data_IF_595485613047
#
_entry.id   IF_595485613047
#
_cell.length_a   1.000
_cell.length_b   1.000
_cell.length_c   1.000
_cell.angle_alpha   90.00
_cell.angle_beta   90.00
_cell.angle_gamma   90.00
#
_symmetry.space_group_name_H-M   'P 1'
#
loop_
_entity.id
_entity.type
_entity.pdbx_description
1 polymer ?
#
# COMPACT_ATOMS: atom_id res chain seq x y z
N UNK A 1 6.47 6.49 3.27
CA UNK A 1 6.23 6.23 2.29
C UNK A 1 4.95 5.67 2.76
N UNK A 2 3.87 5.44 1.98
CA UNK A 2 2.58 4.75 2.24
C UNK A 2 2.18 3.88 1.20
N UNK A 3 1.99 2.84 1.17
CA UNK A 3 1.41 2.16 0.11
C UNK A 3 -0.30 1.11 0.76
N UNK A 4 -1.29 1.81 0.14
CA UNK A 4 -2.22 1.56 0.33
C UNK A 4 -3.52 1.10 -0.81
N UNK A 5 -4.22 0.19 -0.62
CA UNK A 5 -5.25 -0.79 -1.51
C UNK A 5 -6.77 -0.04 -0.93
N UNK A 6 -7.66 0.19 -1.40
CA UNK A 6 -9.12 0.51 -0.79
C UNK A 6 -9.51 -0.48 -1.76
N UNK A 7 -10.50 -1.54 -1.01
CA UNK A 7 -11.27 -2.73 -1.42
C UNK A 7 -12.05 -1.68 -2.50
N UNK A 8 -12.81 -2.39 -3.98
CA UNK A 8 -14.01 -1.93 -4.29
C UNK A 8 -15.17 -1.81 -4.33
N UNK A 9 -15.85 -1.51 -4.43
CA UNK A 9 -17.35 -1.38 -3.90
C UNK A 9 -17.72 -2.77 -2.55
N UNK A 10 -17.99 -3.05 -1.33
CA UNK A 10 -18.77 -3.35 -0.38
C UNK A 10 -18.90 -2.93 0.77
N UNK A 11 -18.02 -2.17 1.56
CA UNK A 11 -18.69 -0.68 2.46
C UNK A 11 -17.62 0.40 2.23
N UNK A 12 -18.18 1.44 1.45
CA UNK A 12 -17.89 2.82 1.58
C UNK A 12 -17.07 3.20 2.50
N UNK A 13 -17.53 3.02 4.07
CA UNK A 13 -16.68 3.32 4.77
C UNK A 13 -16.09 2.53 6.05
N UNK A 14 -16.09 1.18 5.14
CA UNK A 14 -14.92 0.54 6.11
C UNK A 14 -13.32 0.94 4.96
N UNK A 15 -13.89 0.85 4.55
CA UNK A 15 -12.17 1.12 3.38
C UNK A 15 -11.55 2.36 3.63
N UNK A 16 -12.18 3.70 3.60
CA UNK A 16 -11.80 4.81 3.80
C UNK A 16 -10.66 4.43 5.10
N UNK A 17 -11.24 3.95 6.10
CA UNK A 17 -10.56 3.60 7.47
C UNK A 17 -9.57 3.29 7.61
N UNK A 18 -9.01 2.42 6.52
CA UNK A 18 -7.59 1.64 6.69
C UNK A 18 -6.73 3.01 5.71
N UNK A 19 -7.20 3.58 4.96
CA UNK A 19 -6.55 4.43 4.13
C UNK A 19 -6.48 5.82 4.82
N UNK A 20 -7.51 5.87 5.80
CA UNK A 20 -7.37 6.96 6.54
C UNK A 20 -5.86 7.35 7.74
N UNK A 21 -6.59 5.38 8.40
CA UNK A 21 -5.37 4.89 9.02
C UNK A 21 -3.67 5.17 9.16
N UNK A 22 -3.75 4.49 8.13
CA UNK A 22 -2.08 4.31 7.48
C UNK A 22 -1.35 5.87 6.79
N UNK A 23 -2.45 6.86 6.84
CA UNK A 23 -1.63 8.30 6.43
C UNK A 23 -1.75 8.33 7.72
N UNK A 24 -2.57 8.70 8.31
CA UNK A 24 -2.50 9.42 9.71
C UNK A 24 -0.98 8.52 10.71
N UNK A 25 -1.17 7.37 10.71
CA UNK A 25 -0.06 7.06 11.13
C UNK A 25 1.32 7.48 10.71
N UNK A 26 1.82 7.23 9.18
CA UNK A 26 2.72 8.29 8.94
C UNK A 26 3.12 9.39 9.10
N UNK A 27 2.13 10.43 9.18
CA UNK A 27 1.98 11.63 9.37
C UNK A 27 2.61 12.20 10.82
N UNK A 28 1.89 11.08 11.69
CA UNK A 28 1.78 10.90 13.30
C UNK A 28 3.58 10.38 13.41
N UNK A 29 4.07 9.54 13.20
CA UNK A 29 5.68 9.40 12.91
C UNK A 29 6.36 10.29 12.37
N UNK A 30 5.69 11.10 11.11
CA UNK A 30 7.24 11.97 11.34
C UNK A 30 6.78 13.30 12.25
N UNK A 31 5.63 13.98 12.36
CA UNK A 31 5.72 14.32 13.84
C UNK A 31 6.57 14.24 15.01
N UNK A 32 6.45 13.04 15.04
CA UNK A 32 7.33 12.62 16.37
C UNK A 32 8.45 12.41 16.20
N UNK A 33 9.26 12.55 15.09
CA UNK A 33 10.52 12.31 14.43
C UNK A 33 10.93 13.88 14.50
N UNK A 34 9.92 14.98 15.07
CA UNK A 34 10.68 16.62 14.47
C UNK A 34 9.88 16.93 13.53
N UNK A 35 9.24 16.48 12.82
CA UNK A 35 8.54 17.63 11.32
C UNK A 35 7.82 18.68 11.84
N UNK A 36 7.54 18.81 11.12
CA UNK A 36 6.41 20.36 10.85
C UNK A 36 5.30 19.84 9.46
N UNK A 37 4.06 19.83 10.07
CA UNK A 37 3.23 19.59 9.98
C UNK A 37 3.28 20.65 8.29
N UNK A 38 3.14 22.08 8.53
CA UNK A 38 3.14 23.00 7.93
C UNK A 38 4.75 22.92 6.48
N UNK A 39 5.30 22.02 6.40
CA UNK A 39 6.14 22.00 5.74
C UNK A 39 6.50 20.85 5.42
N UNK A 40 5.09 20.08 4.53
CA UNK A 40 5.01 18.93 4.31
C UNK A 40 4.45 19.02 3.26
N UNK A 41 4.34 18.20 2.34
CA UNK A 41 4.33 17.93 0.53
C UNK A 41 4.67 16.72 0.33
N UNK A 42 3.39 16.25 -0.74
CA UNK A 42 2.44 14.94 -0.91
C UNK A 42 3.31 14.79 -2.93
N UNK A 43 3.62 13.90 -2.73
CA UNK A 43 3.87 13.23 -3.90
C UNK A 43 3.25 11.45 -4.78
N UNK A 44 2.07 11.84 -5.17
CA UNK A 44 1.40 11.09 -5.03
C UNK A 44 1.38 9.68 -6.66
N UNK A 45 1.37 8.62 -6.36
CA UNK A 45 1.66 7.71 -7.64
C UNK A 45 0.40 6.35 -7.47
N UNK A 46 0.63 6.33 -8.55
CA UNK A 46 -0.24 4.99 -8.68
C UNK A 46 -1.83 4.84 -9.58
N UNK A 47 -2.67 3.94 -8.56
CA UNK A 47 -4.37 4.41 -9.25
C UNK A 47 -4.74 3.23 -10.45
N UNK A 48 -4.08 3.24 -11.11
CA UNK A 48 -3.84 2.23 -12.93
C UNK A 48 -5.38 1.56 -12.32
N UNK A 49 -5.71 1.48 -13.89
CA UNK A 49 -7.32 0.63 -13.95
C UNK A 49 -6.58 -0.24 -14.19
N UNK A 50 -6.81 -1.47 -14.09
CA UNK A 50 -6.48 -2.99 -14.49
C UNK A 50 -7.99 -3.22 -14.66
N UNK A 51 -7.93 -4.20 -16.22
CA UNK A 51 -8.74 -4.94 -16.69
C UNK A 51 -9.33 -6.01 -16.10
N UNK A 52 -8.61 -6.45 -14.83
CA UNK A 52 -9.00 -8.24 -14.54
C UNK A 52 -9.97 -7.78 -13.34
N UNK A 53 -11.20 -7.21 -13.52
CA UNK A 53 -12.03 -7.10 -12.65
C UNK A 53 -11.85 -6.29 -11.33
N UNK A 54 -10.52 -5.23 -11.18
CA UNK A 54 -10.31 -4.05 -10.17
C UNK A 54 -11.10 -2.95 -10.99
N UNK A 55 -11.94 -2.92 -11.73
CA UNK A 55 -12.62 -1.77 -12.34
C UNK A 55 -12.64 -0.55 -11.15
N UNK A 56 -12.18 0.70 -11.56
CA UNK A 56 -12.46 1.83 -10.65
C UNK A 56 -11.81 1.89 -9.16
N UNK A 57 -11.22 0.62 -8.44
CA UNK A 57 -10.41 0.99 -7.24
C UNK A 57 -9.15 2.08 -7.82
N UNK A 58 -8.54 2.27 -8.78
CA UNK A 58 -7.17 2.83 -9.02
C UNK A 58 -7.83 4.03 -8.97
N UNK A 59 -9.17 4.79 -9.52
CA UNK A 59 -9.39 5.81 -9.22
C UNK A 59 -9.97 6.10 -7.93
N UNK A 60 -10.66 5.52 -7.01
CA UNK A 60 -10.96 5.42 -6.14
C UNK A 60 -9.81 5.80 -5.29
N UNK A 61 -8.78 5.09 -5.34
CA UNK A 61 -8.01 5.29 -4.01
C UNK A 61 -7.14 6.74 -4.88
N UNK A 62 -6.53 7.43 -6.24
CA UNK A 62 -6.26 8.41 -6.49
C UNK A 62 -7.01 9.50 -5.66
N UNK A 63 -8.33 9.61 -5.84
CA UNK A 63 -9.60 10.23 -5.72
C UNK A 63 -9.36 10.46 -3.86
N UNK A 64 -9.46 9.64 -3.09
CA UNK A 64 -8.88 9.25 -2.05
C UNK A 64 -7.84 9.96 -1.09
N UNK A 65 -6.68 9.55 -1.95
CA UNK A 65 -5.62 10.26 -1.05
C UNK A 65 -5.55 11.73 -1.78
N UNK A 66 -6.11 12.76 -3.20
CA UNK A 66 -6.27 13.85 -3.05
C UNK A 66 -7.53 14.08 -2.12
N UNK A 67 -8.36 14.00 -1.64
CA UNK A 67 -9.19 14.41 -0.51
C UNK A 67 -8.66 14.63 0.45
N UNK A 68 -7.84 13.46 0.85
CA UNK A 68 -7.15 13.36 2.30
C UNK A 68 -6.83 14.77 2.17
N UNK A 69 -5.45 14.45 1.50
CA UNK A 69 -4.29 15.50 1.44
C UNK A 69 -4.73 16.72 1.22
N UNK A 70 -5.67 17.14 0.44
CA UNK A 70 -6.39 18.82 0.36
C UNK A 70 -6.94 18.92 1.83
N UNK A 71 -7.83 17.91 2.87
CA UNK A 71 -8.24 18.30 4.18
C UNK A 71 -7.39 18.25 4.70
N UNK A 72 -5.91 17.92 4.58
CA UNK A 72 -4.57 18.48 5.95
C UNK A 72 -3.77 19.48 4.98
N UNK A 73 -4.40 20.13 4.47
CA UNK A 73 -3.40 21.22 4.19
C UNK A 73 -1.84 20.46 3.17
N UNK A 74 -2.12 19.55 2.82
CA UNK A 74 -0.68 18.72 2.59
C UNK A 74 -0.57 19.19 1.00
N UNK A 75 -0.09 20.29 0.62
CA UNK A 75 0.43 20.41 -0.95
C UNK A 75 0.78 19.45 -1.70
N UNK A 76 0.44 19.06 -3.14
CA UNK A 76 0.74 18.12 -3.77
C UNK A 76 1.63 18.73 -4.98
N UNK A 77 2.82 18.49 -4.61
CA UNK A 77 4.14 19.23 -5.50
C UNK A 77 4.64 17.75 -6.81
N UNK A 78 3.86 16.84 -7.21
CA UNK A 78 3.67 16.03 -8.27
C UNK A 78 2.94 14.77 -8.01
N UNK A 79 2.18 14.47 -9.30
CA UNK A 79 1.45 13.33 -9.29
C UNK A 79 1.50 12.31 -10.15
N UNK A 80 1.79 10.92 -10.38
CA UNK A 80 1.12 10.16 -11.36
C UNK A 80 0.40 9.52 -11.32
N UNK A 81 -0.99 9.54 -11.76
CA UNK A 81 -2.18 8.69 -11.20
C UNK A 81 -2.58 7.92 -12.37
N UNK A 82 -3.30 6.65 -11.97
CA UNK A 82 -4.51 6.52 -13.29
C UNK A 82 -3.58 5.76 -14.40
N UNK A 83 -4.34 5.52 -15.47
CA UNK A 83 -3.78 4.81 -17.00
C UNK A 83 -4.25 3.39 -16.35
N UNK A 84 -3.37 2.29 -17.30
CA UNK A 84 -3.47 1.17 -17.36
C UNK A 84 -2.00 0.10 -16.89
N UNK A 85 -1.44 0.84 -16.74
CA UNK A 85 0.24 0.69 -16.14
C UNK A 85 0.06 0.03 -14.82
N UNK A 86 0.97 -0.77 -14.25
CA UNK A 86 1.30 -0.96 -12.87
C UNK A 86 2.43 -0.03 -12.63
N UNK A 87 3.17 0.55 -11.45
CA UNK A 87 4.14 1.41 -11.38
C UNK A 87 4.79 1.23 -9.93
N UNK A 88 6.46 0.99 -9.88
CA UNK A 88 7.20 0.50 -9.55
C UNK A 88 7.53 1.91 -8.74
N UNK A 89 7.79 2.35 -7.81
CA UNK A 89 8.23 3.49 -6.99
C UNK A 89 9.24 3.46 -6.23
N UNK A 90 10.23 4.00 -6.68
CA UNK A 90 11.42 4.44 -5.50
C UNK A 90 11.55 5.97 -5.26
N UNK A 91 11.36 6.30 -3.30
CA UNK A 91 11.67 7.27 -2.75
C UNK A 91 13.08 7.44 -1.86
N UNK A 92 13.38 8.46 -2.23
CA UNK A 92 14.86 8.80 -1.09
C UNK A 92 14.22 10.32 -0.23
N UNK A 93 13.87 9.74 1.08
CA UNK A 93 13.36 10.44 2.12
C UNK A 93 14.27 11.48 2.29
N UNK A 94 15.89 11.87 2.36
CA UNK A 94 16.71 12.83 2.49
C UNK A 94 16.16 13.86 1.81
N UNK A 95 16.01 13.62 0.45
CA UNK A 95 16.18 14.80 -0.79
C UNK A 95 14.55 15.29 -1.23
N UNK A 96 13.66 13.83 -0.89
CA UNK A 96 12.62 14.19 -1.57
C UNK A 96 12.03 12.86 -2.96
N UNK A 97 13.05 13.16 -3.22
CA UNK A 97 13.45 12.58 -4.74
C UNK A 97 12.62 11.47 -5.01
N UNK A 98 11.75 11.58 -6.21
CA UNK A 98 10.76 9.86 -5.98
C UNK A 98 11.21 10.15 -7.67
N UNK A 99 11.29 7.93 -8.08
CA UNK A 99 11.54 7.79 -8.89
C UNK A 99 10.33 6.62 -9.54
N UNK A 100 9.77 6.78 -10.63
CA UNK A 100 8.28 6.06 -11.32
C UNK A 100 9.14 5.08 -12.41
N UNK A 101 9.00 3.88 -12.31
CA UNK A 101 8.97 2.81 -13.52
C UNK A 101 7.20 2.54 -13.83
N UNK A 102 6.60 2.51 -14.61
CA UNK A 102 6.27 1.76 -15.39
C UNK A 102 6.01 0.42 -16.24
N UNK A 103 5.59 -0.76 -15.52
CA UNK A 103 5.94 -2.03 -15.68
C UNK A 103 5.04 -2.34 -16.97
N UNK A 104 5.84 -2.42 -17.75
CA UNK A 104 5.34 -2.56 -19.58
C UNK A 104 4.76 -4.32 -19.54
N UNK A 105 3.55 -4.81 -19.70
CA UNK A 105 3.68 -6.42 -19.64
C UNK A 105 2.93 -7.06 -18.76
N UNK A 106 2.60 -6.27 -17.73
CA UNK A 106 1.90 -6.65 -16.50
C UNK A 106 0.63 -6.42 -16.24
N UNK A 107 -0.42 -7.21 -17.60
CA UNK A 107 -1.09 -7.63 -17.17
C UNK A 107 -0.46 -9.13 -15.85
N UNK A 108 -1.00 -8.37 -14.64
CA UNK A 108 -1.04 -9.40 -13.87
C UNK A 108 -2.35 -10.26 -13.77
N UNK A 109 -2.15 -11.27 -14.19
CA UNK A 109 -2.58 -12.42 -13.66
C UNK A 109 -2.72 -12.21 -12.09
N UNK A 110 -4.20 -12.17 -11.89
CA UNK A 110 -4.04 -12.36 -10.35
C UNK A 110 -3.82 -13.48 -9.42
N UNK A 111 -2.39 -13.85 -9.57
CA UNK A 111 -1.96 -15.53 -8.66
C UNK A 111 -2.44 -14.75 -7.02
N UNK A 112 -3.62 -15.54 -6.69
CA UNK A 112 -4.36 -15.05 -5.67
C UNK A 112 -3.20 -14.78 -4.66
N UNK A 113 -3.32 -13.78 -3.78
CA UNK A 113 -2.29 -14.25 -2.65
C UNK A 113 -2.36 -15.49 -1.69
N UNK A 114 -1.18 -16.07 -1.79
CA UNK A 114 -1.25 -17.54 -1.12
C UNK A 114 -0.83 -16.75 0.12
N UNK A 115 -1.51 -17.38 1.17
CA UNK A 115 -1.68 -16.60 2.66
C UNK A 115 -0.96 -18.42 3.20
N UNK A 116 0.83 -17.68 3.08
CA UNK A 116 1.21 -18.59 3.73
C UNK A 116 0.96 -18.45 5.19
N UNK A 117 0.56 -19.45 5.59
CA UNK A 117 0.09 -20.25 6.64
C UNK A 117 1.31 -20.26 7.67
N UNK A 118 1.31 -19.46 8.82
CA UNK A 118 2.60 -19.39 9.37
C UNK A 118 2.61 -21.04 9.75
N UNK A 119 4.22 -22.00 9.57
CA UNK A 119 4.26 -23.15 9.30
C UNK A 119 4.15 -23.64 11.14
N UNK A 120 3.20 -24.75 11.37
CA UNK A 120 3.10 -25.10 13.06
C UNK A 120 4.39 -25.87 13.22
N UNK A 121 4.98 -25.28 13.51
CA UNK A 121 6.22 -26.17 14.27
C UNK A 121 6.04 -27.56 14.77
N UNK A 122 6.65 -28.56 14.15
CA UNK A 122 6.62 -30.21 14.82
C UNK A 122 6.74 -29.81 16.03
N UNK A 123 5.61 -30.46 17.54
CA UNK A 123 6.20 -30.77 18.50
C UNK A 123 7.42 -32.10 18.17
N UNK A 124 8.39 -31.85 18.40
CA UNK A 124 9.23 -32.96 18.57
C UNK A 124 8.88 -34.06 19.81
N UNK A 125 8.06 -34.53 19.60
CA UNK A 125 7.50 -35.94 20.66
C UNK A 125 8.83 -36.86 20.65
N UNK A 126 9.57 -37.08 21.58
CA UNK A 126 10.24 -38.14 21.60
C UNK A 126 9.71 -39.24 21.92
N UNK A 127 9.92 -40.44 20.76
CA UNK A 127 9.95 -41.51 20.96
C UNK A 127 11.24 -42.33 21.19
N UNK A 128 11.85 -43.02 22.36
CA UNK A 128 12.73 -43.82 22.38
C UNK A 128 12.36 -45.34 22.31
N UNK A 129 13.02 -46.21 21.19
CA UNK A 129 12.75 -47.27 21.09
C UNK A 129 12.26 -48.69 21.91
N UNK A 130 11.06 -49.05 21.52
CA UNK A 130 11.46 -50.48 21.70
C UNK A 130 12.62 -51.60 20.65
N UNK A 131 13.28 -52.50 21.52
CA UNK A 131 13.79 -53.71 20.61
C UNK A 131 14.49 -54.20 21.85
N UNK A 132 14.24 -56.17 21.68
CA UNK A 132 13.93 -57.09 22.81
C UNK A 132 15.96 -57.50 23.10
N UNK A 133 15.80 -57.98 24.00
CA UNK A 133 16.61 -59.11 24.31
C UNK A 133 16.00 -59.63 26.05
#
# INVERSE_FOLDING_TARGET
>A
MNHFLLPGDRIKFSNRKYGTHAMELLINQMLHKGASKATFQAKIFGGADMQNGLKNIGKLNADFARSFLKNEDIPIVAASLNGVHARRVRFWPGTGAAQQLKVPGMEMQADPLQIVRPSTRPRQRGAILFDDD
#
